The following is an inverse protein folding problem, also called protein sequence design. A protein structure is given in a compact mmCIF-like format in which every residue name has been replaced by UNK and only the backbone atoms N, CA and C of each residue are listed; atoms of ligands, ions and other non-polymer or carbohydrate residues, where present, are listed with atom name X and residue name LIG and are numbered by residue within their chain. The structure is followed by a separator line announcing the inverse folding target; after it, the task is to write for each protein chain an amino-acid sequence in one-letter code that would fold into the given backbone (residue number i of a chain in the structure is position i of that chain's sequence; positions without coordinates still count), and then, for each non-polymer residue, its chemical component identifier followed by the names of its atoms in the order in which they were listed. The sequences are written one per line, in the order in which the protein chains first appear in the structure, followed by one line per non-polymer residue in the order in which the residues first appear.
data_IF_190008450129
#
_entry.id   IF_190008450129
#
_cell.length_a   1.000
_cell.length_b   1.000
_cell.length_c   1.000
_cell.angle_alpha   90.00
_cell.angle_beta   90.00
_cell.angle_gamma   90.00
#
_symmetry.space_group_name_H-M   'P 1'
#
loop_
_entity.id
_entity.type
_entity.pdbx_description
1 polymer ?
#
# COMPACT_ATOMS: atom_id res chain seq x y z
N UNK A 1 33.02 4.07 -24.64
CA UNK A 1 31.60 3.81 -24.52
C UNK A 1 31.48 3.39 -23.18
N UNK A 2 31.08 3.50 -21.77
CA UNK A 2 30.99 2.93 -21.06
C UNK A 2 29.39 1.74 -20.82
N UNK A 3 29.73 0.44 -21.16
CA UNK A 3 28.68 -0.09 -21.16
C UNK A 3 27.92 -0.23 -20.26
N UNK A 4 26.71 1.02 -20.48
CA UNK A 4 25.37 1.10 -19.75
C UNK A 4 24.83 -0.07 -18.98
N UNK A 5 24.60 -0.58 -18.19
CA UNK A 5 24.00 -1.83 -17.30
C UNK A 5 22.84 -1.56 -17.69
N UNK A 6 22.21 -2.79 -17.90
CA UNK A 6 20.65 -2.93 -17.77
C UNK A 6 19.68 -2.13 -17.14
N UNK A 7 20.16 -2.08 -15.78
CA UNK A 7 19.56 -1.64 -14.30
C UNK A 7 19.36 -0.05 -14.69
N UNK A 8 20.16 0.18 -15.23
CA UNK A 8 20.73 1.92 -15.53
C UNK A 8 20.32 2.41 -16.60
N UNK A 9 19.86 1.23 -18.19
CA UNK A 9 19.05 1.70 -18.88
C UNK A 9 18.06 2.08 -18.65
N UNK A 10 16.88 1.08 -17.86
CA UNK A 10 15.74 0.47 -17.50
C UNK A 10 15.22 1.43 -16.60
N UNK A 11 15.67 2.09 -15.40
CA UNK A 11 16.15 2.97 -14.38
C UNK A 11 15.59 3.86 -15.01
N UNK A 12 16.54 4.61 -15.81
CA UNK A 12 17.08 6.03 -16.95
C UNK A 12 15.87 5.98 -17.76
N UNK A 13 15.22 4.89 -18.10
CA UNK A 13 14.65 4.62 -19.61
C UNK A 13 13.00 5.40 -19.35
N UNK A 14 12.66 6.79 -20.14
CA UNK A 14 11.99 7.01 -20.46
C UNK A 14 10.60 6.57 -20.48
N UNK A 15 10.54 5.30 -21.32
CA UNK A 15 9.85 4.41 -21.71
C UNK A 15 9.74 3.22 -20.74
N UNK A 16 10.15 2.95 -19.68
CA UNK A 16 9.71 1.92 -19.00
C UNK A 16 8.45 2.29 -18.25
N UNK A 17 7.82 2.99 -17.66
CA UNK A 17 6.52 3.24 -17.11
C UNK A 17 5.47 3.00 -18.32
N UNK A 18 4.99 3.91 -19.39
CA UNK A 18 4.79 3.55 -20.88
C UNK A 18 4.36 1.96 -20.86
N UNK A 19 5.50 1.33 -21.34
CA UNK A 19 5.64 -0.30 -21.46
C UNK A 19 5.29 -0.99 -20.30
N UNK A 20 5.18 -0.93 -19.30
CA UNK A 20 5.08 -1.40 -17.73
C UNK A 20 3.22 -1.32 -18.04
N UNK A 21 2.75 -0.17 -18.21
CA UNK A 21 1.63 0.09 -17.94
C UNK A 21 0.96 -0.53 -19.19
N UNK A 22 1.28 -0.75 -20.55
CA UNK A 22 0.64 -1.70 -21.45
C UNK A 22 0.84 -3.13 -20.93
N UNK A 23 2.32 -3.45 -20.92
CA UNK A 23 1.85 -4.96 -19.75
C UNK A 23 0.89 -5.04 -18.92
N UNK A 24 0.87 -4.13 -18.18
CA UNK A 24 -0.13 -4.43 -17.03
C UNK A 24 -1.45 -4.05 -17.27
N UNK A 25 -2.08 -3.76 -18.40
CA UNK A 25 -3.30 -3.67 -19.20
C UNK A 25 -3.38 -4.99 -19.77
N UNK A 26 -2.91 -5.26 -20.50
CA UNK A 26 -2.51 -6.43 -21.03
C UNK A 26 -3.07 -8.02 -20.08
N UNK A 27 -1.78 -8.05 -19.49
CA UNK A 27 -2.26 -8.67 -18.39
C UNK A 27 -3.75 -8.75 -17.74
N UNK A 28 -4.09 -7.56 -17.33
CA UNK A 28 -5.59 -7.60 -16.64
C UNK A 28 -6.60 -8.47 -17.57
N UNK A 29 -6.67 -7.63 -18.65
CA UNK A 29 -7.58 -8.27 -19.44
C UNK A 29 -7.61 -9.62 -20.00
N UNK A 30 -6.10 -10.14 -20.14
CA UNK A 30 -6.05 -11.52 -20.32
C UNK A 30 -6.81 -12.26 -18.86
N UNK A 31 -6.53 -11.66 -17.92
CA UNK A 31 -7.16 -12.97 -16.46
C UNK A 31 -8.52 -12.35 -16.51
N UNK A 32 -9.32 -11.20 -16.77
CA UNK A 32 -10.11 -11.17 -17.07
C UNK A 32 -11.31 -12.12 -17.82
N UNK A 33 -10.51 -12.27 -19.47
CA UNK A 33 -11.29 -13.49 -20.18
C UNK A 33 -10.91 -14.62 -19.94
N UNK A 34 -9.61 -14.95 -19.17
CA UNK A 34 -9.41 -16.39 -18.75
C UNK A 34 -9.85 -17.09 -17.16
N UNK A 35 -10.31 -16.03 -16.38
CA UNK A 35 -11.13 -16.64 -15.59
C UNK A 35 -11.91 -15.30 -14.75
N UNK A 36 -12.98 -16.20 -15.62
CA UNK A 36 -14.20 -15.04 -15.62
C UNK A 36 -14.93 -15.50 -14.04
N UNK A 37 -14.64 -16.40 -13.79
CA UNK A 37 -14.68 -17.35 -12.46
C UNK A 37 -14.39 -16.57 -10.98
N UNK A 38 -13.64 -15.76 -11.44
CA UNK A 38 -13.01 -14.79 -9.63
C UNK A 38 -14.11 -13.95 -9.56
N UNK A 39 -14.51 -13.00 -11.15
CA UNK A 39 -15.37 -11.86 -10.29
C UNK A 39 -16.70 -12.84 -10.13
N UNK A 40 -17.03 -14.22 -9.90
CA UNK A 40 -18.47 -14.97 -9.05
C UNK A 40 -17.93 -15.18 -8.13
N UNK A 41 -16.52 -15.42 -7.40
CA UNK A 41 -16.88 -16.08 -5.88
C UNK A 41 -17.34 -14.99 -5.04
N UNK A 42 -18.24 -15.37 -4.20
CA UNK A 42 -18.40 -14.52 -3.18
C UNK A 42 -17.23 -14.08 -2.05
N UNK A 43 -16.87 -12.93 -2.05
CA UNK A 43 -15.81 -12.30 -1.89
C UNK A 43 -15.66 -12.99 -0.16
N UNK A 44 -14.83 -14.14 0.46
CA UNK A 44 -14.76 -14.17 1.76
C UNK A 44 -15.23 -14.13 2.96
N UNK A 45 -15.97 -14.78 3.93
CA UNK A 45 -17.02 -14.43 4.95
C UNK A 45 -16.43 -13.75 6.22
N UNK A 46 -14.71 -13.06 6.00
CA UNK A 46 -14.66 -12.26 6.74
C UNK A 46 -14.16 -10.72 6.66
N UNK A 47 -15.28 -10.33 5.10
CA UNK A 47 -15.14 -8.81 4.77
C UNK A 47 -15.64 -7.72 5.87
N UNK A 48 -15.11 -6.75 5.97
CA UNK A 48 -15.70 -5.74 6.83
C UNK A 48 -17.28 -5.18 6.43
N UNK A 49 -18.19 -5.36 7.34
CA UNK A 49 -19.56 -5.04 6.95
C UNK A 49 -20.05 -3.59 5.88
N UNK A 50 -19.41 -2.98 6.59
CA UNK A 50 -19.50 -1.43 5.69
C UNK A 50 -19.03 -1.68 4.13
N UNK A 51 -17.87 -2.92 3.81
CA UNK A 51 -17.53 -2.32 2.54
C UNK A 51 -18.51 -3.47 1.68
N UNK A 52 -18.97 -5.28 2.43
CA UNK A 52 -19.82 -6.01 1.97
C UNK A 52 -21.25 -4.71 1.69
N UNK A 53 -21.59 -3.41 2.24
CA UNK A 53 -22.80 -3.16 1.64
C UNK A 53 -22.58 -2.33 0.69
N UNK A 54 -21.10 -1.84 0.75
CA UNK A 54 -20.96 -0.74 -0.61
C UNK A 54 -20.86 -1.56 -1.49
N UNK A 55 -20.11 -2.73 -1.82
CA UNK A 55 -19.79 -3.47 -3.00
C UNK A 55 -21.38 -4.07 -3.25
N UNK A 56 -22.30 -4.46 -3.00
CA UNK A 56 -23.74 -4.82 -2.65
C UNK A 56 -24.55 -3.93 -3.24
N UNK A 57 -24.26 -2.83 -3.05
CA UNK A 57 -25.13 -1.56 -3.58
C UNK A 57 -24.24 -0.79 -4.39
N UNK A 58 -23.32 -0.80 -4.72
CA UNK A 58 -22.96 0.16 -6.15
C UNK A 58 -22.29 -0.84 -7.19
N UNK A 59 -21.84 -1.98 -7.21
CA UNK A 59 -21.67 -2.82 -8.30
C UNK A 59 -22.08 -3.91 -8.97
N UNK A 60 -22.52 -3.87 -10.12
CA UNK A 60 -22.07 -5.29 -10.52
C UNK A 60 -20.99 -6.04 -10.79
N UNK A 61 -21.05 -7.56 -10.82
CA UNK A 61 -19.73 -7.89 -11.09
C UNK A 61 -18.57 -7.51 -11.48
N UNK A 62 -19.00 -7.38 -13.18
CA UNK A 62 -18.35 -6.81 -13.98
C UNK A 62 -17.72 -5.18 -13.61
N UNK A 63 -18.66 -4.42 -12.80
CA UNK A 63 -18.06 -2.97 -12.80
C UNK A 63 -16.62 -3.31 -11.96
N UNK A 64 -16.58 -4.13 -11.01
CA UNK A 64 -15.72 -4.45 -9.47
C UNK A 64 -14.35 -4.23 -10.05
N UNK A 65 -13.88 -5.38 -11.28
CA UNK A 65 -12.99 -5.10 -12.39
C UNK A 65 -12.41 -3.84 -12.74
N UNK A 66 -13.48 -3.39 -13.03
CA UNK A 66 -12.87 -1.48 -13.82
C UNK A 66 -12.71 -1.13 -12.89
N UNK A 67 -13.14 -0.99 -11.44
CA UNK A 67 -13.31 0.21 -10.33
C UNK A 67 -12.78 -0.18 -9.45
N UNK A 68 -11.77 -1.49 -9.83
CA UNK A 68 -10.25 -1.90 -8.95
C UNK A 68 -9.30 -1.21 -9.93
N UNK A 69 -9.31 -2.01 -11.22
CA UNK A 69 -8.37 -1.51 -11.84
C UNK A 69 -8.25 0.26 -11.81
N UNK A 70 -9.40 1.13 -12.02
CA UNK A 70 -9.28 2.77 -11.95
C UNK A 70 -8.46 3.02 -10.01
N UNK A 71 -8.66 2.37 -9.01
CA UNK A 71 -8.40 2.29 -8.20
C UNK A 71 -6.41 2.11 -8.37
N UNK A 72 -6.02 1.09 -8.54
CA UNK A 72 -4.96 1.14 -9.00
C UNK A 72 -4.49 2.11 -9.52
N UNK A 73 -4.73 2.60 -10.95
CA UNK A 73 -4.34 3.09 -11.61
C UNK A 73 -4.39 4.82 -10.56
N UNK A 74 -5.02 5.03 -9.94
CA UNK A 74 -4.95 6.32 -9.02
C UNK A 74 -3.91 6.02 -8.08
N UNK A 75 -3.97 5.08 -7.09
CA UNK A 75 -3.10 4.94 -6.74
C UNK A 75 -1.37 5.31 -7.16
N UNK A 76 -1.33 4.40 -8.23
CA UNK A 76 0.11 4.51 -9.44
C UNK A 76 -0.23 6.34 -9.52
N UNK A 77 -0.56 6.60 -10.05
CA UNK A 77 -0.57 8.62 -10.54
C UNK A 77 -0.50 9.23 -8.90
N UNK A 78 -1.08 8.86 -7.54
CA UNK A 78 -0.05 9.55 -6.78
C UNK A 78 0.39 9.07 -6.01
N UNK A 79 1.50 7.58 -6.31
CA UNK A 79 2.98 7.47 -5.76
C UNK A 79 3.47 8.28 -7.38
N UNK A 80 3.22 8.66 -8.29
CA UNK A 80 4.04 9.75 -9.36
C UNK A 80 4.25 11.25 -8.20
N UNK A 81 2.85 11.45 -7.78
CA UNK A 81 2.73 13.13 -7.50
C UNK A 81 3.85 12.88 -5.82
N UNK A 82 3.54 12.08 -5.33
CA UNK A 82 4.52 11.73 -3.82
C UNK A 82 5.98 12.35 -4.51
N UNK A 83 6.30 11.22 -5.63
CA UNK A 83 7.52 11.22 -5.40
C UNK A 83 7.73 12.56 -5.61
N UNK A 84 6.90 12.76 -6.84
CA UNK A 84 7.81 14.45 -7.31
C UNK A 84 7.57 15.48 -6.11
N UNK A 85 6.50 15.78 -5.60
CA UNK A 85 6.57 16.63 -4.55
C UNK A 85 7.58 16.56 -3.62
N UNK A 86 8.33 15.57 -2.46
CA UNK A 86 9.11 15.15 -1.77
C UNK A 86 10.01 14.34 -2.39
N UNK A 87 10.73 14.91 -3.40
CA UNK A 87 11.72 14.01 -4.11
C UNK A 87 12.27 13.03 -3.46
N UNK A 88 11.71 11.83 -3.39
CA UNK A 88 11.74 10.72 -2.48
C UNK A 88 13.20 9.99 -3.82
N UNK A 89 13.49 9.50 -4.78
CA UNK A 89 14.08 9.60 -5.76
C UNK A 89 14.41 10.49 -6.54
N UNK A 90 15.56 10.55 -6.48
CA UNK A 90 16.58 11.31 -7.15
C UNK A 90 16.30 11.70 -8.83
N UNK A 91 15.93 10.23 -9.46
CA UNK A 91 15.67 10.22 -10.78
C UNK A 91 14.22 10.54 -11.24
N UNK A 92 14.22 11.55 -12.63
CA UNK A 92 12.57 11.64 -13.01
C UNK A 92 11.87 10.84 -13.40
N UNK A 93 12.80 9.16 -13.25
CA UNK A 93 11.56 8.23 -13.77
C UNK A 93 10.92 7.82 -12.65
N UNK A 94 9.59 7.30 -13.02
CA UNK A 94 8.46 6.96 -12.12
C UNK A 94 9.08 5.40 -11.88
N UNK A 95 10.24 4.46 -11.52
CA UNK A 95 10.36 3.66 -11.25
C UNK A 95 9.97 2.95 -10.09
N UNK A 96 9.57 3.61 -9.07
CA UNK A 96 8.59 3.13 -7.79
C UNK A 96 7.16 2.62 -8.17
N UNK A 97 6.14 3.62 -9.40
CA UNK A 97 5.19 3.72 -9.93
C UNK A 97 5.03 2.11 -10.74
N UNK A 98 6.16 2.31 -11.84
CA UNK A 98 6.34 0.57 -12.65
C UNK A 98 6.39 -0.23 -11.80
N UNK A 99 7.61 -0.50 -10.44
CA UNK A 99 7.88 -1.65 -9.59
C UNK A 99 6.17 -1.97 -9.03
N UNK A 100 5.24 -0.75 -8.38
CA UNK A 100 4.46 -1.08 -8.15
C UNK A 100 3.07 -1.77 -9.27
N UNK A 101 3.24 -1.39 -10.23
CA UNK A 101 2.15 -2.02 -11.46
C UNK A 101 2.61 -3.08 -11.76
N UNK A 102 4.00 -3.61 -11.56
CA UNK A 102 4.60 -5.05 -11.84
C UNK A 102 4.02 -6.05 -10.81
N UNK A 103 3.92 -5.57 -9.56
CA UNK A 103 3.94 -6.34 -7.92
C UNK A 103 1.92 -6.58 -8.47
N UNK A 104 1.30 -6.01 -8.49
CA UNK A 104 -0.12 -5.93 -8.75
C UNK A 104 -0.22 -6.52 -9.89
N UNK A 105 0.32 -6.65 -11.13
CA UNK A 105 -0.10 -7.74 -12.19
C UNK A 105 0.63 -9.02 -11.89
N UNK A 106 1.43 -9.27 -11.37
CA UNK A 106 2.10 -10.50 -10.84
C UNK A 106 0.65 -11.45 -9.86
N UNK A 107 -0.64 -10.64 -9.25
CA UNK A 107 -0.94 -11.75 -8.72
C UNK A 107 -2.90 -11.27 -9.04
N UNK A 108 -3.28 -12.29 -9.85
CA UNK A 108 -4.21 -12.07 -10.23
C UNK A 108 -5.78 -11.79 -9.37
N UNK A 109 -5.33 -12.53 -8.25
CA UNK A 109 -6.74 -12.21 -7.12
C UNK A 109 -6.55 -11.00 -6.67
N UNK A 110 -5.49 -10.27 -6.69
CA UNK A 110 -5.62 -8.68 -6.49
C UNK A 110 -6.27 -8.20 -7.22
N UNK A 111 -6.62 -8.59 -8.44
CA UNK A 111 -7.53 -7.64 -9.47
C UNK A 111 -8.98 -7.73 -8.89
N UNK A 112 -9.33 -8.23 -7.95
CA UNK A 112 -10.30 -8.05 -7.24
C UNK A 112 -10.36 -6.64 -6.53
N UNK A 113 -11.86 -6.30 -6.15
CA UNK A 113 -11.77 -4.74 -5.22
C UNK A 113 -11.94 -5.77 -3.43
N UNK A 114 -10.94 -5.60 -3.22
CA UNK A 114 -10.75 -5.32 -1.77
C UNK A 114 -11.15 -4.14 -0.91
N UNK A 115 -11.47 -4.16 0.68
CA UNK A 115 -11.76 -2.75 1.36
C UNK A 115 -10.26 -2.51 1.73
N UNK A 116 -9.29 -3.44 1.61
CA UNK A 116 -7.86 -3.14 1.65
C UNK A 116 -7.33 -2.03 0.59
N UNK A 117 -8.08 -2.13 -0.76
CA UNK A 117 -7.55 -0.91 -1.80
C UNK A 117 -8.11 0.81 -1.52
N UNK A 118 -8.97 0.66 -0.79
CA UNK A 118 -9.62 1.66 -0.76
C UNK A 118 -8.65 2.27 0.78
N UNK A 119 -8.66 1.50 1.53
CA UNK A 119 -7.57 1.74 2.46
C UNK A 119 -6.26 2.28 2.11
N UNK A 120 -5.79 1.72 1.30
CA UNK A 120 -4.51 1.70 0.99
C UNK A 120 -4.46 3.31 0.42
N UNK A 121 -5.50 3.33 -0.81
CA UNK A 121 -5.46 5.03 -1.46
C UNK A 121 -5.75 5.61 0.03
N UNK A 122 -6.74 5.41 0.65
CA UNK A 122 -6.83 6.46 2.19
C UNK A 122 -5.43 6.26 2.94
N UNK A 123 -4.68 5.62 3.09
CA UNK A 123 -3.02 5.79 3.85
C UNK A 123 -2.46 6.49 3.22
N UNK A 124 -2.30 6.21 1.48
CA UNK A 124 -1.66 7.20 0.69
C UNK A 124 -1.76 8.42 0.91
N UNK A 125 -2.93 9.24 0.95
CA UNK A 125 -3.66 10.61 1.12
C UNK A 125 -2.72 11.11 2.15
N UNK A 126 -3.12 9.85 3.34
CA UNK A 126 -2.75 10.17 4.71
C UNK A 126 -1.30 10.32 5.15
N UNK A 127 -0.38 9.53 4.10
CA UNK A 127 1.16 9.83 3.96
C UNK A 127 1.20 10.81 3.60
N UNK A 128 0.65 11.68 2.71
CA UNK A 128 0.49 12.91 1.84
C UNK A 128 1.00 13.98 2.90
N UNK A 129 0.04 14.01 3.50
CA UNK A 129 -0.34 14.55 4.20
C UNK A 129 0.56 14.68 5.79
N UNK A 130 0.84 13.33 5.49
CA UNK A 130 2.08 13.63 7.27
C UNK A 130 3.67 13.85 7.09
N UNK A 131 3.80 13.75 5.31
CA UNK A 131 5.36 14.10 4.68
C UNK A 131 5.15 15.25 4.60
N UNK A 132 4.03 16.36 4.29
CA UNK A 132 3.97 17.61 4.18
C UNK A 132 4.13 18.16 5.64
N UNK A 133 3.51 17.53 6.92
CA UNK A 133 3.75 18.39 8.01
C UNK A 133 5.60 18.15 8.52
N UNK A 134 6.38 17.62 7.99
CA UNK A 134 8.12 17.53 8.43
C UNK A 134 8.39 18.82 8.56
N UNK A 135 8.67 19.12 9.77
CA UNK A 135 9.45 20.33 10.45
C UNK A 135 8.97 21.73 10.39
N UNK A 136 7.73 21.74 10.59
CA UNK A 136 6.35 22.62 10.04
C UNK A 136 6.40 23.34 11.29
N UNK A 137 6.42 24.60 11.67
CA UNK A 137 5.50 25.10 12.90
C UNK A 137 4.38 25.18 12.77
N UNK A 138 3.45 25.34 11.92
CA UNK A 138 2.04 25.02 12.04
C UNK A 138 1.38 23.65 11.41
N UNK A 139 1.92 22.55 11.72
CA UNK A 139 1.72 21.04 11.27
C UNK A 139 0.09 20.51 12.00
N UNK A 140 -0.09 21.08 12.53
CA UNK A 140 -1.86 20.77 13.10
C UNK A 140 -3.06 20.49 11.92
N UNK A 141 -2.84 21.32 11.00
CA UNK A 141 -4.05 21.31 9.95
C UNK A 141 -3.36 20.09 9.13
N UNK A 142 -2.16 19.82 8.77
CA UNK A 142 -1.73 18.78 8.00
C UNK A 142 -1.66 17.62 8.76
N UNK A 143 -1.74 17.40 9.87
CA UNK A 143 -1.78 15.84 11.06
C UNK A 143 -3.66 16.00 10.93
N UNK A 144 -4.19 17.03 11.05
CA UNK A 144 -5.88 16.57 11.43
C UNK A 144 -6.19 15.95 9.71
N UNK A 145 -5.59 16.96 8.88
CA UNK A 145 -6.14 15.93 7.32
C UNK A 145 -5.15 14.47 7.26
N UNK A 146 -3.93 14.27 7.96
CA UNK A 146 -3.60 12.88 7.86
C UNK A 146 -4.36 12.07 8.56
N UNK A 147 -4.86 12.11 9.66
CA UNK A 147 -5.22 11.50 10.52
C UNK A 147 -7.13 11.62 9.92
N UNK A 148 -7.76 12.40 9.64
CA UNK A 148 -9.01 12.34 8.84
C UNK A 148 -8.97 11.35 8.00
N UNK A 149 -7.81 11.39 6.86
CA UNK A 149 -8.01 9.75 5.95
C UNK A 149 -7.49 8.75 6.59
N UNK A 150 -6.92 8.59 7.90
CA UNK A 150 -7.22 7.10 8.58
C UNK A 150 -8.62 6.75 8.90
N UNK A 151 -8.72 8.09 9.97
CA UNK A 151 -10.12 7.75 10.37
C UNK A 151 -11.50 7.06 9.15
N UNK A 152 -11.13 7.84 8.17
CA UNK A 152 -12.37 7.62 6.60
C UNK A 152 -12.00 6.07 6.34
N UNK A 153 -10.86 6.32 6.18
CA UNK A 153 -10.55 4.44 5.95
C UNK A 153 -10.93 3.21 6.97
N UNK A 154 -10.38 3.62 8.11
CA UNK A 154 -10.77 2.95 9.23
C UNK A 154 -12.42 2.92 9.01
N UNK A 155 -13.71 3.42 8.96
CA UNK A 155 -14.82 2.97 9.19
C UNK A 155 -15.30 1.64 7.59
N UNK A 156 -14.00 1.74 6.81
CA UNK A 156 -13.99 0.70 5.90
C UNK A 156 -13.50 -0.33 6.11
N UNK A 157 -12.07 -0.53 6.68
CA UNK A 157 -11.23 -1.15 6.97
C UNK A 157 -10.80 -0.95 8.53
N UNK A 158 -11.44 -1.40 9.94
CA UNK A 158 -11.29 -0.85 10.72
C UNK A 158 -9.90 -1.10 11.12
N UNK A 159 -9.10 -1.65 11.42
CA UNK A 159 -7.78 -2.18 11.24
C UNK A 159 -7.10 -1.14 11.27
N UNK A 160 -7.35 -0.56 10.21
CA UNK A 160 -6.50 1.15 10.13
C UNK A 160 -6.29 1.70 11.32
N UNK A 161 -6.79 1.73 12.11
CA UNK A 161 -7.17 2.62 13.36
C UNK A 161 -5.61 2.50 13.62
N UNK A 162 -5.32 1.41 14.17
CA UNK A 162 -4.21 0.43 14.39
C UNK A 162 -2.72 1.33 13.42
N UNK A 163 -2.46 1.62 12.49
CA UNK A 163 -1.42 2.41 11.73
C UNK A 163 -1.64 4.24 12.72
N UNK A 164 -2.84 4.50 13.33
CA UNK A 164 -2.80 5.67 13.95
C UNK A 164 -1.43 6.07 15.11
N UNK A 165 -1.26 4.89 15.68
CA UNK A 165 0.08 5.12 16.43
C UNK A 165 1.18 5.04 16.09
N UNK A 166 1.36 4.66 15.10
CA UNK A 166 2.68 4.56 14.15
C UNK A 166 3.02 6.06 13.33
N UNK A 167 1.38 6.48 13.14
CA UNK A 167 1.56 7.71 12.57
C UNK A 167 1.59 9.28 13.82
N UNK A 168 1.48 8.97 14.93
CA UNK A 168 2.12 9.37 16.19
C UNK A 168 3.54 9.77 16.91
N UNK A 169 3.99 8.77 16.23
CA UNK A 169 5.43 8.24 16.36
C UNK A 169 6.40 8.74 15.47
N UNK A 170 5.79 8.93 13.92
CA UNK A 170 6.26 9.34 13.24
C UNK A 170 6.40 10.76 12.93
N UNK A 171 5.21 11.78 13.29
CA UNK A 171 4.85 12.89 13.37
C UNK A 171 5.94 13.61 14.44
N UNK A 172 6.25 12.39 15.65
CA UNK A 172 7.30 12.78 16.92
C UNK A 172 8.47 13.79 15.91
N UNK A 173 8.78 12.25 15.54
CA UNK A 173 10.00 12.04 14.70
C UNK A 173 10.15 12.90 13.66
N UNK A 174 9.16 13.34 13.13
CA UNK A 174 9.45 14.79 12.13
C UNK A 174 9.06 16.19 13.04
N UNK A 175 8.98 15.80 14.18
CA UNK A 175 9.19 17.29 14.31
C UNK A 175 7.95 18.21 14.51
N UNK A 176 6.74 17.36 14.28
CA UNK A 176 5.55 18.16 13.73
C UNK A 176 4.58 17.68 14.44
N UNK A 177 4.95 16.99 16.09
CA UNK A 177 4.11 16.88 16.90
C UNK A 177 4.32 18.57 17.86
N UNK A 178 2.94 18.64 18.28
CA UNK A 178 3.17 19.71 19.72
C UNK A 178 1.44 19.14 20.26
N UNK A 179 1.31 19.49 21.56
CA UNK A 179 0.07 19.44 21.83
C UNK A 179 -1.07 20.23 20.91
N UNK A 180 -0.93 20.81 20.60
CA UNK A 180 -1.57 21.57 19.10
C UNK A 180 -2.34 20.56 17.96
N UNK A 181 -1.13 20.34 17.99
CA UNK A 181 -0.73 19.22 16.54
C UNK A 181 -1.75 17.69 16.87
N UNK A 182 -1.17 17.54 18.10
CA UNK A 182 -1.70 16.63 18.65
C UNK A 182 -3.27 16.05 18.30
N UNK A 183 -3.95 17.59 19.37
CA UNK A 183 -5.58 17.59 19.17
C UNK A 183 -5.92 17.74 17.90
N UNK A 184 -5.06 18.50 17.20
CA UNK A 184 -5.42 18.08 15.23
C UNK A 184 -5.75 16.87 14.67
N UNK A 185 -4.68 16.22 15.24
CA UNK A 185 -4.82 14.31 15.06
C UNK A 185 -6.05 14.09 15.34
N UNK A 186 -6.05 14.17 16.65
CA UNK A 186 -7.19 13.46 17.46
C UNK A 186 -8.28 13.67 16.67
N UNK A 187 -8.59 15.12 16.35
CA UNK A 187 -10.03 15.31 16.16
C UNK A 187 -10.20 15.06 14.61
N UNK A 188 -9.34 14.65 14.06
CA UNK A 188 -9.40 14.30 12.55
C UNK A 188 -9.77 13.16 12.52
N UNK A 189 -9.48 12.32 13.71
CA UNK A 189 -9.36 10.59 13.58
C UNK A 189 -10.77 10.27 14.14
N UNK A 190 -11.15 11.27 14.86
CA UNK A 190 -12.73 11.13 15.17
C UNK A 190 -13.63 11.63 14.63
N UNK A 191 -13.54 12.69 12.86
CA UNK A 191 -14.22 13.51 12.72
C UNK A 191 -15.31 12.37 11.85
N UNK A 192 -14.69 11.40 11.02
CA UNK A 192 -15.51 10.32 10.21
C UNK A 192 -16.42 9.67 11.23
N UNK A 193 -16.04 9.25 12.38
CA UNK A 193 -17.20 8.66 13.48
C UNK A 193 -17.97 9.30 14.12
N UNK A 194 -17.92 10.39 14.64
CA UNK A 194 -18.79 11.65 14.70
C UNK A 194 -20.54 11.81 14.03
N UNK A 195 -19.59 11.91 11.91
CA UNK A 195 -20.44 11.89 11.22
C UNK A 195 -21.17 10.23 11.31
N UNK A 196 -20.43 9.60 11.14
CA UNK A 196 -20.92 7.86 11.44
C UNK A 196 -22.07 7.90 12.98
N UNK A 197 -21.89 8.45 14.03
CA UNK A 197 -22.76 8.51 15.15
C UNK A 197 -23.91 9.35 15.26
N UNK A 198 -23.72 10.74 14.38
CA UNK A 198 -24.82 11.05 13.96
C UNK A 198 -25.83 10.25 13.21
N UNK A 199 -25.38 10.14 12.08
CA UNK A 199 -26.04 9.27 11.23
C UNK A 199 -27.19 7.94 12.28
N UNK A 200 -25.78 7.24 12.59
CA UNK A 200 -26.81 5.87 13.65
C UNK A 200 -27.98 6.22 15.07
N UNK A 201 -27.79 7.30 15.33
CA UNK A 201 -28.50 7.91 16.33
C UNK A 201 -29.63 8.58 15.64
N UNK A 202 -29.95 9.28 14.37
CA UNK A 202 -31.08 9.62 13.69
C UNK A 202 -32.09 8.78 13.67
N UNK A 203 -31.41 7.78 12.69
CA UNK A 203 -31.78 6.23 11.98
C UNK A 203 -32.10 5.11 13.04
N UNK A 204 -31.63 5.17 14.13
CA UNK A 204 -32.11 4.26 15.87
C UNK A 204 -31.36 3.10 14.89
N UNK A 205 -30.22 3.33 14.19
CA UNK A 205 -29.23 2.15 14.20
C UNK A 205 -28.12 1.96 14.75
N UNK A 206 -27.54 2.41 16.38
CA UNK A 206 -26.71 2.26 16.76
C UNK A 206 -25.87 0.91 16.90
N UNK A 207 -26.05 0.00 16.24
CA UNK A 207 -25.61 -1.20 15.79
C UNK A 207 -24.43 -0.94 14.88
N UNK A 208 -24.86 -0.21 13.93
CA UNK A 208 -23.67 0.35 12.96
C UNK A 208 -22.86 1.47 13.13
N UNK A 209 -22.53 2.30 14.46
CA UNK A 209 -21.78 2.87 15.45
C UNK A 209 -21.01 2.11 15.78
N UNK A 210 -21.39 1.09 16.32
CA UNK A 210 -20.44 0.00 17.35
C UNK A 210 -19.71 -1.14 16.46
N UNK A 211 -20.02 -1.27 15.38
CA UNK A 211 -19.14 -2.71 14.71
C UNK A 211 -17.75 -2.15 13.99
N UNK A 212 -17.60 -0.97 14.04
CA UNK A 212 -16.00 -0.82 13.41
C UNK A 212 -15.29 -0.89 14.63
N UNK A 213 -15.45 -0.56 15.90
CA UNK A 213 -15.03 -1.23 17.20
C UNK A 213 -14.94 -2.42 17.48
N UNK A 214 -15.61 -3.07 17.20
CA UNK A 214 -16.34 -4.81 17.42
C UNK A 214 -15.40 -5.26 16.50
N UNK A 215 -15.41 -5.29 15.41
CA UNK A 215 -14.21 -5.76 14.38
C UNK A 215 -12.71 -5.35 14.59
N UNK A 216 -12.53 -4.32 15.52
CA UNK A 216 -10.87 -3.63 15.95
C UNK A 216 -10.94 -4.30 16.62
N UNK A 217 -11.92 -5.36 17.46
CA UNK A 217 -11.31 -6.14 18.73
C UNK A 217 -11.47 -7.20 18.54
N UNK A 218 -11.58 -7.94 17.72
CA UNK A 218 -12.08 -9.08 17.15
C UNK A 218 -10.79 -9.21 16.84
N UNK A 219 -9.79 -9.81 17.25
CA UNK A 219 -9.08 -10.29 17.43
C UNK A 219 -8.65 -11.81 16.61
N UNK A 220 -8.34 -12.22 15.53
CA UNK A 220 -8.77 -13.88 15.42
C UNK A 220 -7.33 -14.68 15.97
N UNK A 221 -7.00 -16.10 15.68
CA UNK A 221 -6.21 -16.86 15.85
C UNK A 221 -4.60 -16.03 15.72
N UNK A 222 -4.22 -15.50 16.48
CA UNK A 222 -2.79 -15.19 16.39
C UNK A 222 -1.78 -15.90 15.72
N UNK A 223 -0.76 -15.56 14.80
CA UNK A 223 0.04 -16.60 13.82
C UNK A 223 -0.04 -18.00 13.49
N UNK A 224 -1.42 -18.07 13.03
CA UNK A 224 -2.20 -18.53 12.32
C UNK A 224 -1.62 -19.09 10.69
N UNK A 225 -0.57 -19.08 10.26
CA UNK A 225 -0.10 -18.76 8.95
C UNK A 225 -0.45 -19.77 7.82
N UNK A 226 -0.83 -20.66 9.07
CA UNK A 226 -1.75 -22.03 7.61
C UNK A 226 -3.21 -21.27 6.93
N UNK A 227 -3.53 -20.47 7.24
CA UNK A 227 -5.15 -20.18 7.30
C UNK A 227 -4.52 -19.13 5.34
N UNK A 228 -2.92 -18.98 4.84
CA UNK A 228 -2.59 -18.38 4.10
C UNK A 228 -2.71 -19.03 3.17
N UNK A 229 -3.17 -18.79 2.30
CA UNK A 229 -2.89 -19.67 0.34
C UNK A 229 -1.84 -19.58 -0.09
N UNK A 230 -1.22 -20.42 -0.78
CA UNK A 230 0.44 -21.16 -1.01
C UNK A 230 0.66 -19.96 -1.89
N UNK A 231 0.04 -19.18 -2.97
CA UNK A 231 -0.10 -17.79 -3.73
C UNK A 231 0.21 -16.95 -2.69
N UNK A 232 -0.42 -16.12 -1.12
CA UNK A 232 -0.32 -14.82 -0.25
C UNK A 232 1.15 -15.99 0.26
N UNK A 233 1.56 -16.57 0.84
CA UNK A 233 2.88 -17.13 0.82
C UNK A 233 4.04 -16.70 0.11
N UNK A 234 3.60 -17.32 -1.01
CA UNK A 234 4.77 -16.54 -2.12
C UNK A 234 4.77 -15.42 -2.35
N UNK A 235 4.03 -14.76 -2.32
CA UNK A 235 4.00 -12.76 -2.55
C UNK A 235 4.65 -12.35 -1.38
N UNK A 236 4.35 -13.02 -0.14
CA UNK A 236 5.08 -12.33 1.41
C UNK A 236 5.99 -12.60 1.01
N UNK A 237 6.80 -13.46 0.59
CA UNK A 237 7.97 -14.16 1.14
C UNK A 237 9.05 -13.35 -0.11
N UNK A 238 8.40 -13.04 -1.43
CA UNK A 238 9.28 -12.66 -2.04
C UNK A 238 9.53 -10.73 -2.13
N UNK A 239 8.24 -10.21 -1.69
CA UNK A 239 8.30 -9.19 -0.55
C UNK A 239 9.24 -8.94 0.22
N UNK A 240 9.06 -9.77 1.02
CA UNK A 240 10.26 -9.85 2.80
C UNK A 240 11.53 -9.94 1.94
N UNK A 241 11.78 -10.79 0.69
CA UNK A 241 13.28 -10.90 0.19
C UNK A 241 14.28 -9.45 -0.09
N UNK A 242 12.70 -8.98 -1.52
CA UNK A 242 13.46 -7.24 -2.01
C UNK A 242 13.26 -6.03 -0.38
N UNK A 243 12.37 -6.10 0.38
CA UNK A 243 12.35 -5.51 1.89
C UNK A 243 13.55 -5.44 2.38
N UNK A 244 14.15 -6.62 2.96
CA UNK A 244 15.24 -6.71 3.63
C UNK A 244 16.37 -6.23 2.90
N UNK A 245 17.05 -6.57 1.80
CA UNK A 245 17.89 -5.73 0.52
C UNK A 245 18.00 -4.20 0.72
N UNK A 246 16.22 -4.21 0.56
CA UNK A 246 16.16 -2.77 0.23
C UNK A 246 16.56 -1.76 1.50
N UNK A 247 16.12 -2.00 2.21
CA UNK A 247 16.20 -1.78 3.24
C UNK A 247 17.30 -1.44 4.21
N UNK A 248 18.09 -2.53 4.52
CA UNK A 248 19.52 -2.71 4.68
C UNK A 248 20.44 -1.92 3.84
N UNK A 249 20.14 -1.61 2.58
CA UNK A 249 20.65 -0.91 1.49
C UNK A 249 20.50 0.50 1.60
N UNK A 250 19.28 1.41 2.05
CA UNK A 250 18.57 2.61 2.19
C UNK A 250 19.21 2.87 3.93
N UNK A 251 19.53 2.10 4.64
CA UNK A 251 20.11 2.14 6.16
C UNK A 251 21.53 2.52 6.19
N UNK A 252 22.46 1.43 5.13
CA UNK A 252 23.73 1.85 5.57
C UNK A 252 24.32 2.83 4.18
N UNK A 253 23.56 3.33 2.93
CA UNK A 253 23.52 4.46 2.15
C UNK A 253 22.84 5.73 2.40
N UNK A 254 22.00 5.77 3.63
CA UNK A 254 21.17 6.70 4.22
C UNK A 254 21.94 8.15 4.54
N UNK A 255 23.54 7.96 4.35
CA UNK A 255 24.56 9.48 4.30
C UNK A 255 24.77 10.12 3.43
N UNK A 256 23.72 9.49 2.17
CA UNK A 256 24.07 10.14 0.64
C UNK A 256 23.03 10.88 0.61
N UNK A 257 22.13 10.52 1.14
CA UNK A 257 20.52 11.03 1.37
C UNK A 257 20.32 12.38 2.11
N UNK A 258 19.82 13.07 1.75
CA UNK A 258 19.54 14.51 2.35
C UNK A 258 18.17 14.57 3.93
N UNK A 259 18.90 15.26 4.33
CA UNK A 259 18.25 14.70 5.89
C UNK A 259 17.07 13.84 5.86
N UNK A 260 15.57 15.18 4.95
CA UNK A 260 14.25 15.10 4.60
C UNK A 260 14.25 13.75 4.37
N UNK A 261 14.88 13.58 2.80
CA UNK A 261 14.59 12.00 2.11
C UNK A 261 15.02 10.79 2.96
N UNK A 262 15.48 10.91 3.85
CA UNK A 262 16.33 9.77 5.15
C UNK A 262 14.96 9.14 6.33
N UNK A 263 14.55 10.85 6.47
CA UNK A 263 13.30 10.49 7.08
C UNK A 263 12.05 9.29 7.01
N UNK A 264 11.66 10.20 5.78
CA UNK A 264 10.76 9.40 4.76
C UNK A 264 11.17 8.15 4.50
N UNK A 265 12.21 8.06 4.19
CA UNK A 265 12.36 6.08 3.97
C UNK A 265 12.80 5.96 5.17
N UNK A 266 13.01 6.40 5.91
CA UNK A 266 12.62 5.27 7.47
C UNK A 266 11.79 5.50 7.74
N UNK A 267 10.97 6.07 7.68
CA UNK A 267 9.13 6.20 8.03
C UNK A 267 8.65 4.83 7.35
N UNK A 268 8.84 4.60 5.97
CA UNK A 268 8.20 3.30 5.18
C UNK A 268 9.14 2.50 5.55
N UNK A 269 10.21 2.64 5.87
CA UNK A 269 11.00 0.84 6.52
C UNK A 269 9.95 0.56 7.63
N UNK A 270 9.69 1.92 8.37
CA UNK A 270 8.83 1.35 9.80
C UNK A 270 7.27 0.93 10.00
N UNK A 271 6.83 1.28 9.03
CA UNK A 271 5.80 0.98 7.71
C UNK A 271 5.63 0.01 7.65
N UNK A 272 6.72 -0.39 6.81
CA UNK A 272 6.82 -1.81 5.83
C UNK A 272 7.35 -2.91 7.25
N UNK A 273 7.69 -3.19 7.99
CA UNK A 273 7.81 -3.73 9.23
C UNK A 273 6.80 -3.86 10.03
N UNK A 274 6.14 -2.61 10.25
CA UNK A 274 4.80 -3.03 10.89
C UNK A 274 3.74 -3.80 10.09
N UNK A 275 3.75 -3.40 8.67
CA UNK A 275 2.87 -4.00 8.02
C UNK A 275 2.88 -5.84 7.94
N UNK A 276 4.38 -6.15 7.94
CA UNK A 276 4.46 -8.04 7.69
C UNK A 276 4.56 -8.39 9.20
N UNK A 277 4.09 -7.19 10.58
CA UNK A 277 4.21 -7.39 11.93
C UNK A 277 2.36 -8.04 11.70
N UNK A 278 1.44 -7.08 11.12
CA UNK A 278 0.31 -7.01 11.37
C UNK A 278 -0.08 -8.03 10.65
N UNK A 279 0.17 -8.57 9.34
CA UNK A 279 0.00 -9.60 8.22
C UNK A 279 0.34 -11.35 9.09
N UNK A 280 1.40 -11.37 10.20
CA UNK A 280 1.91 -12.43 10.85
C UNK A 280 1.19 -12.55 11.77
N UNK A 281 0.54 -11.40 12.58
CA UNK A 281 -0.41 -11.50 13.69
C UNK A 281 -1.73 -11.63 13.26
N UNK A 282 -1.96 -11.05 12.47
CA UNK A 282 -3.81 -11.29 11.61
C UNK A 282 -3.31 -11.97 10.38
N UNK A 283 -3.10 -12.97 9.85
CA UNK A 283 -2.98 -13.51 8.42
C UNK A 283 -4.35 -13.06 7.74
N UNK A 284 -5.40 -13.33 8.26
CA UNK A 284 -6.73 -13.06 7.88
C UNK A 284 -7.07 -11.39 7.06
N UNK A 285 -6.57 -11.06 6.95
CA UNK A 285 -6.64 -9.80 6.41
C UNK A 285 -5.32 -9.68 5.51
N UNK A 286 -4.18 -10.54 5.07
CA UNK A 286 -3.77 -10.21 4.01
C UNK A 286 -3.65 -10.03 2.99
N UNK A 287 -4.92 -10.01 2.64
CA UNK A 287 -5.53 -9.61 1.10
C UNK A 287 -5.56 -8.06 1.14
N UNK A 288 -6.35 -7.59 2.68
CA UNK A 288 -6.68 -6.03 2.64
C UNK A 288 -5.38 -5.27 2.73
N UNK A 289 -4.03 -5.97 3.99
CA UNK A 289 -3.43 -5.21 3.76
C UNK A 289 -1.58 -5.07 2.51
N UNK A 290 -2.19 -6.30 1.77
CA UNK A 290 -0.86 -6.79 0.48
C UNK A 290 -0.69 -5.00 -0.16
N UNK A 291 -2.17 -4.46 -0.45
CA UNK A 291 -1.97 -3.24 -1.79
C UNK A 291 -1.00 -2.24 -1.00
N UNK A 292 -1.18 -1.89 0.08
CA UNK A 292 -0.22 -0.81 0.95
C UNK A 292 0.54 -1.62 1.36
N UNK A 293 1.05 -2.97 1.68
CA UNK A 293 2.85 -3.54 1.64
C UNK A 293 3.82 -3.15 0.16
N UNK A 294 2.63 -3.26 -0.55
CA UNK A 294 3.05 -3.37 -2.28
C UNK A 294 3.05 -1.95 -2.47
N UNK A 295 3.03 -0.85 -1.78
CA UNK A 295 2.96 0.38 -2.22
C UNK A 295 4.36 0.70 -2.02
N UNK A 296 4.26 0.18 -0.43
CA UNK A 296 5.86 0.71 0.74
C UNK A 296 6.90 0.30 0.20
N UNK A 297 6.62 -0.93 -0.37
CA UNK A 297 7.90 -1.89 -0.62
C UNK A 297 8.23 -1.38 -2.24
N UNK A 298 7.35 -1.07 -3.31
CA UNK A 298 7.65 -0.48 -4.43
C UNK A 298 8.08 1.04 -4.49
N UNK A 299 8.24 1.61 -3.46
CA UNK A 299 9.23 2.77 -3.13
C UNK A 299 10.52 3.08 -2.43
N UNK A 300 10.48 1.81 -1.86
CA UNK A 300 12.13 1.30 -1.16
C UNK A 300 12.81 0.77 -2.27
N UNK A 301 12.49 -0.21 -2.99
CA UNK A 301 12.74 -0.84 -3.94
C UNK A 301 13.18 0.22 -4.89
N UNK A 302 12.14 1.05 -5.64
CA UNK A 302 13.04 2.18 -6.51
C UNK A 302 13.78 3.08 -6.14
N UNK A 303 13.98 3.14 -4.63
CA UNK A 303 14.83 4.03 -3.95
C UNK A 303 16.26 3.44 -4.32
N UNK A 304 16.16 1.80 -4.27
CA UNK A 304 17.38 1.08 -4.04
C UNK A 304 17.96 0.76 -5.77
N UNK A 305 17.35 0.57 -6.43
CA UNK A 305 17.44 0.39 -8.02
C UNK A 305 17.54 1.51 -8.69
N UNK A 306 17.41 2.50 -8.19
CA UNK A 306 17.90 3.58 -8.63
C UNK A 306 19.18 4.44 -8.47
N UNK A 307 19.32 4.06 -6.98
CA UNK A 307 20.81 4.59 -6.72
C UNK A 307 22.32 3.71 -6.31
N UNK A 308 22.06 2.32 -6.88
CA UNK A 308 22.97 1.78 -6.69
C UNK A 308 23.44 1.47 -8.02
N UNK A 309 24.84 1.28 -8.61
CA UNK A 309 25.40 1.10 -9.98
C UNK A 309 26.09 0.26 -9.39
N UNK A 310 26.14 -1.02 -8.92
CA UNK A 310 27.17 -2.11 -8.98
C UNK A 310 26.94 -3.28 -9.18
N UNK A 311 27.76 -4.35 -9.50
CA UNK A 311 27.53 -5.21 -10.72
C UNK A 311 26.58 -6.27 -9.48
N UNK A 312 26.42 -6.62 -8.65
CA UNK A 312 25.81 -7.01 -7.91
C UNK A 312 24.24 -6.32 -7.65
N UNK A 313 23.92 -5.01 -7.74
CA UNK A 313 22.81 -4.73 -8.04
C UNK A 313 22.40 -5.16 -9.06
N UNK A 314 22.84 -5.13 -10.43
CA UNK A 314 22.87 -5.25 -11.56
C UNK A 314 22.14 -6.83 -11.49
N UNK A 315 22.72 -7.80 -11.17
CA UNK A 315 22.55 -9.24 -10.98
C UNK A 315 21.10 -9.22 -10.17
N UNK A 316 21.24 -8.59 -8.94
CA UNK A 316 20.07 -8.73 -8.25
C UNK A 316 18.64 -8.04 -8.87
N UNK A 317 19.14 -7.17 -9.87
CA UNK A 317 17.93 -6.74 -10.21
C UNK A 317 17.14 -7.92 -11.60
N UNK A 318 18.22 -8.33 -12.40
CA UNK A 318 17.55 -9.39 -13.17
C UNK A 318 17.18 -10.22 -12.44
N UNK A 319 17.88 -11.06 -10.87
CA UNK A 319 17.24 -11.88 -10.49
C UNK A 319 15.30 -11.78 -9.57
N UNK A 320 15.54 -10.32 -9.74
CA UNK A 320 14.41 -9.93 -8.86
C UNK A 320 13.42 -10.43 -9.68
N UNK A 321 13.33 -9.70 -11.46
CA UNK A 321 12.70 -9.60 -12.47
C UNK A 321 12.35 -10.92 -12.73
N UNK A 322 13.44 -11.87 -13.03
CA UNK A 322 13.33 -12.90 -12.96
C UNK A 322 12.09 -13.94 -12.47
N UNK A 323 12.84 -14.00 -10.61
CA UNK A 323 11.91 -14.17 -9.82
C UNK A 323 10.26 -13.78 -9.53
N UNK A 324 10.11 -12.54 -9.97
CA UNK A 324 8.84 -11.59 -10.53
C UNK A 324 8.16 -12.69 -11.67
N UNK A 325 8.71 -13.23 -12.46
CA UNK A 325 8.24 -13.85 -13.79
C UNK A 325 7.64 -15.13 -13.71
N UNK A 326 8.47 -15.78 -12.76
CA UNK A 326 8.38 -17.16 -12.17
C UNK A 326 7.18 -17.04 -10.72
N UNK A 327 7.01 -16.15 -10.36
CA UNK A 327 5.82 -16.26 -9.33
C UNK A 327 4.89 -15.46 -10.26
N UNK A 328 4.53 -14.91 -11.16
CA UNK A 328 3.52 -14.54 -12.27
C UNK A 328 2.95 -15.88 -12.60
N UNK A 329 3.92 -16.63 -13.37
CA UNK A 329 3.60 -17.99 -13.78
C UNK A 329 3.23 -19.05 -12.37
N UNK A 330 3.61 -19.35 -11.25
CA UNK A 330 3.06 -19.80 -10.17
C UNK A 330 1.93 -19.37 -9.91
N UNK A 331 1.38 -18.30 -9.35
CA UNK A 331 -0.03 -17.42 -9.54
C UNK A 331 -1.10 -17.99 -10.87
N UNK A 332 -0.55 -18.10 -11.96
CA UNK A 332 -1.82 -18.42 -12.77
C UNK A 332 -1.72 -19.91 -12.48
N UNK A 333 -0.64 -20.63 -12.41
CA UNK A 333 -0.37 -22.32 -11.84
C UNK A 333 -1.58 -22.30 -11.28
N UNK A 334 -1.78 -21.93 -9.94
CA UNK A 334 -2.59 -22.06 -9.10
C UNK A 334 -3.82 -21.88 -9.36
N UNK A 335 -3.95 -20.70 -10.21
CA UNK A 335 -5.76 -20.40 -10.52
C UNK A 335 -6.24 -21.53 -11.47
N UNK A 336 -5.73 -22.15 -12.10
CA UNK A 336 -5.71 -23.11 -13.50
C UNK A 336 -6.19 -24.83 -12.47
#
# INVERSE_FOLDING_TARGET
MRNKRLQNQVTAGRFTLPAVTLICTLCWVSTSFLFPQLASIPTQDNQPFFWQSIQSFLLPGWAEQIVSFLIYAIIGYFLIELNNQFGIIRMRASMQTAIYFLFVTVCPEMHLLYAGDIAALASLISIYFLFRSYQQSHAAGYLFYSFLFIGMGSIIFPQLTVFSVLWILEAYRFQSLTLRSFCGALLGWMLPYWFLFGHAFFYNEMDLFYRPFIELSTFGEAFHLQTLQSWELAILGYLLILFIVSAVHCIAAGFEDKIRTRAYLQFLIDLTIFLFLLIAIQPNYCNDLLPLLMISNSILIGHFFVLTNSKSSNVFFIISLVSLTLLFAFNIWTLL
#
